data_IF_570855438456
#
_entry.id   IF_570855438456
#
_cell.length_a   1.000
_cell.length_b   1.000
_cell.length_c   1.000
_cell.angle_alpha   90.00
_cell.angle_beta   90.00
_cell.angle_gamma   90.00
#
_symmetry.space_group_name_H-M   'P 1'
#
loop_
_entity.id
_entity.type
_entity.pdbx_description
1 polymer ?
#
# COMPACT_ATOMS: atom_id res chain seq x y z
N UNK A 1 61.51 54.30 -8.37
CA UNK A 1 60.01 54.03 -8.95
C UNK A 1 60.08 52.68 -9.19
N UNK A 2 59.57 51.64 -8.77
CA UNK A 2 58.53 50.47 -9.90
C UNK A 2 58.48 49.65 -10.97
N UNK A 3 58.65 48.64 -10.87
CA UNK A 3 57.57 47.66 -10.38
C UNK A 3 57.87 46.20 -10.66
N UNK A 4 58.07 45.09 -9.82
CA UNK A 4 57.40 43.84 -9.92
C UNK A 4 58.08 42.76 -11.10
N UNK A 5 58.19 41.80 -10.66
CA UNK A 5 58.03 40.54 -9.63
C UNK A 5 57.60 39.36 -10.96
N UNK A 6 57.95 38.63 -11.68
CA UNK A 6 57.56 37.65 -12.30
C UNK A 6 57.57 36.52 -11.12
N UNK A 7 56.19 36.12 -10.65
CA UNK A 7 55.55 34.99 -9.98
C UNK A 7 55.71 33.76 -10.78
N UNK A 8 56.45 32.32 -10.80
CA UNK A 8 55.79 31.71 -11.52
C UNK A 8 54.65 30.72 -11.55
N UNK A 9 53.90 30.59 -11.86
CA UNK A 9 52.45 29.64 -12.11
C UNK A 9 52.92 28.49 -11.44
N UNK A 10 52.33 27.95 -10.01
CA UNK A 10 52.27 26.77 -9.53
C UNK A 10 50.97 26.70 -9.40
N UNK A 11 50.12 26.72 -10.34
CA UNK A 11 48.24 26.16 -10.43
C UNK A 11 47.99 24.22 -9.87
N UNK A 12 48.70 24.13 -8.62
CA UNK A 12 48.43 22.38 -8.44
C UNK A 12 46.88 22.17 -8.83
N UNK A 13 46.90 21.70 -9.64
CA UNK A 13 45.79 20.66 -9.82
C UNK A 13 45.57 20.15 -8.87
N UNK A 14 44.68 20.12 -8.20
CA UNK A 14 44.09 18.80 -6.85
C UNK A 14 43.30 18.54 -8.10
N UNK A 15 43.44 17.47 -9.06
CA UNK A 15 42.32 16.75 -9.12
C UNK A 15 41.93 15.63 -8.13
N UNK A 16 40.69 16.08 -7.27
CA UNK A 16 39.58 15.45 -6.98
C UNK A 16 39.25 14.37 -7.76
N UNK A 17 39.99 13.17 -6.98
CA UNK A 17 38.99 12.10 -8.00
C UNK A 17 37.38 11.86 -7.41
N UNK A 18 36.76 12.10 -8.09
CA UNK A 18 35.30 12.20 -8.22
C UNK A 18 34.87 10.67 -8.11
N UNK A 19 35.31 9.95 -7.45
CA UNK A 19 34.51 8.21 -7.76
C UNK A 19 33.34 8.14 -8.24
N UNK A 20 33.04 8.07 -9.28
CA UNK A 20 31.86 7.90 -9.84
C UNK A 20 30.85 7.15 -9.19
N UNK A 21 30.00 7.35 -8.86
CA UNK A 21 28.77 6.12 -8.43
C UNK A 21 28.21 5.86 -9.30
N UNK A 22 28.34 4.48 -9.41
CA UNK A 22 27.56 3.77 -10.65
C UNK A 22 25.92 4.04 -9.99
N UNK A 23 25.15 3.84 -10.97
CA UNK A 23 23.85 4.01 -10.86
C UNK A 23 23.28 2.82 -11.04
N UNK A 24 22.30 2.01 -10.03
CA UNK A 24 21.84 0.67 -10.49
C UNK A 24 20.22 1.25 -9.89
N UNK A 25 19.45 0.53 -11.10
CA UNK A 25 18.15 0.67 -11.37
C UNK A 25 17.35 -0.68 -11.11
N UNK A 26 16.32 -0.93 -10.30
CA UNK A 26 15.25 -1.83 -10.60
C UNK A 26 14.83 -2.67 -12.01
N UNK A 27 14.26 -3.91 -12.08
CA UNK A 27 14.27 -4.53 -12.80
C UNK A 27 12.95 -4.96 -13.47
N UNK A 28 11.93 -5.13 -11.92
CA UNK A 28 10.63 -5.89 -12.28
C UNK A 28 10.09 -4.65 -11.61
N UNK A 29 9.95 -3.68 -11.71
CA UNK A 29 8.78 -2.40 -11.66
C UNK A 29 8.73 -2.53 -10.21
N UNK A 30 7.24 -2.84 -9.72
CA UNK A 30 6.64 -2.25 -8.65
C UNK A 30 6.54 -3.31 -7.51
N UNK A 31 6.95 -4.79 -7.77
CA UNK A 31 6.55 -5.98 -7.17
C UNK A 31 7.67 -5.83 -6.13
N UNK A 32 6.78 -6.86 -5.07
CA UNK A 32 7.33 -7.20 -3.80
C UNK A 32 9.07 -7.18 -3.59
N UNK A 33 9.36 -8.31 -4.54
CA UNK A 33 10.80 -8.52 -4.88
C UNK A 33 11.46 -7.74 -5.77
N UNK A 34 12.29 -7.05 -5.45
CA UNK A 34 13.06 -6.35 -6.85
C UNK A 34 14.93 -7.54 -6.28
N UNK A 35 14.81 -7.75 -8.02
CA UNK A 35 16.15 -8.39 -8.65
C UNK A 35 17.29 -7.31 -9.07
N UNK A 36 18.54 -7.12 -8.52
CA UNK A 36 19.44 -6.26 -9.57
C UNK A 36 20.77 -7.03 -10.10
N UNK A 37 20.73 -6.58 -11.22
CA UNK A 37 21.78 -7.39 -12.18
C UNK A 37 23.16 -7.30 -11.56
N UNK A 38 23.78 -6.24 -11.03
CA UNK A 38 25.11 -5.71 -10.95
C UNK A 38 25.24 -4.55 -9.55
N UNK A 39 26.19 -4.32 -8.81
CA UNK A 39 26.41 -3.77 -7.54
C UNK A 39 26.65 -4.31 -6.40
N UNK A 40 26.42 -3.64 -5.01
CA UNK A 40 26.19 -4.21 -3.66
C UNK A 40 25.21 -4.86 -3.31
N UNK A 41 23.75 -4.91 -3.68
CA UNK A 41 22.64 -4.92 -3.36
C UNK A 41 22.13 -6.42 -4.37
N UNK A 42 21.92 -7.46 -4.17
CA UNK A 42 21.33 -8.75 -4.80
C UNK A 42 20.02 -8.15 -5.04
N UNK A 43 19.13 -8.03 -4.03
CA UNK A 43 17.63 -8.18 -4.13
C UNK A 43 17.04 -7.37 -2.67
N UNK A 44 15.98 -6.19 -3.01
CA UNK A 44 15.09 -5.95 -2.01
C UNK A 44 14.01 -6.37 -1.85
N UNK A 45 13.11 -6.63 -0.55
CA UNK A 45 12.10 -7.27 -0.49
C UNK A 45 11.27 -6.19 0.28
N UNK A 46 10.24 -5.46 0.06
CA UNK A 46 9.31 -4.72 0.64
C UNK A 46 8.51 -5.24 1.00
N UNK A 47 8.46 -4.74 2.69
CA UNK A 47 7.54 -5.52 3.94
C UNK A 47 6.96 -4.98 4.71
N UNK A 48 6.13 -3.81 4.24
CA UNK A 48 5.55 -2.64 5.22
C UNK A 48 4.34 -3.39 5.58
N UNK A 49 4.34 -3.68 6.77
CA UNK A 49 3.02 -3.54 7.91
C UNK A 49 1.90 -2.15 7.40
N UNK A 50 2.48 -1.33 7.42
CA UNK A 50 1.29 -0.01 7.39
C UNK A 50 1.75 0.49 5.96
N UNK A 51 0.70 1.18 5.69
CA UNK A 51 0.23 1.88 4.48
C UNK A 51 1.40 3.31 5.12
N UNK A 52 1.46 3.74 6.27
CA UNK A 52 2.14 4.70 6.65
C UNK A 52 3.64 5.06 6.78
N UNK A 53 4.40 4.19 6.75
CA UNK A 53 5.32 3.83 6.75
C UNK A 53 6.27 2.97 5.91
N UNK A 54 7.38 3.00 5.98
CA UNK A 54 7.99 1.77 4.85
C UNK A 54 9.47 1.16 5.25
N UNK A 55 9.29 -0.15 5.23
CA UNK A 55 9.94 -1.44 5.79
C UNK A 55 10.53 -1.93 4.34
N UNK A 56 11.36 -2.14 4.47
CA UNK A 56 11.96 -3.31 3.07
C UNK A 56 13.45 -4.09 3.76
N UNK A 57 13.90 -5.21 3.45
CA UNK A 57 15.07 -6.01 3.93
C UNK A 57 15.82 -5.80 2.49
N UNK A 58 17.15 -5.91 2.61
CA UNK A 58 18.20 -5.10 1.40
C UNK A 58 19.36 -6.44 1.73
N UNK A 59 19.18 -7.40 0.74
CA UNK A 59 20.50 -8.56 0.15
C UNK A 59 21.47 -8.02 -0.38
N UNK A 60 22.10 -8.16 0.58
CA UNK A 60 24.05 -8.07 -0.46
C UNK A 60 24.26 -9.46 -1.22
N UNK A 61 25.15 -9.08 -2.33
CA UNK A 61 25.65 -10.22 -2.84
C UNK A 61 26.92 -10.41 -2.39
N UNK A 62 27.55 -10.01 -1.53
CA UNK A 62 28.78 -9.99 -0.64
C UNK A 62 28.76 -9.92 1.15
N UNK A 63 29.66 -10.37 1.46
CA UNK A 63 29.47 -10.43 3.61
C UNK A 63 30.37 -8.75 3.72
N UNK A 64 29.67 -8.14 4.16
CA UNK A 64 30.22 -6.68 4.35
C UNK A 64 30.59 -5.94 3.19
N UNK A 65 29.86 -6.01 2.05
CA UNK A 65 28.78 -4.83 1.81
C UNK A 65 27.64 -4.33 2.64
N UNK A 66 27.50 -2.82 2.61
CA UNK A 66 26.63 -1.91 3.12
C UNK A 66 25.94 -1.02 2.51
N UNK A 67 24.64 -0.46 2.83
CA UNK A 67 24.20 0.72 2.50
C UNK A 67 24.03 1.61 3.40
N UNK A 68 25.08 3.13 3.52
CA UNK A 68 25.27 4.13 4.73
C UNK A 68 24.20 4.97 4.26
N UNK A 69 23.44 5.60 3.76
CA UNK A 69 22.27 6.27 3.44
C UNK A 69 21.11 5.96 2.65
N UNK A 70 20.02 6.14 2.84
CA UNK A 70 19.14 6.59 2.12
C UNK A 70 17.64 7.21 2.07
N UNK A 71 16.94 7.35 0.86
CA UNK A 71 15.98 8.29 0.87
C UNK A 71 14.96 8.00 0.21
N UNK A 72 13.50 8.43 0.62
CA UNK A 72 12.53 7.90 -0.27
C UNK A 72 11.83 9.51 -0.67
N UNK A 73 11.40 9.35 -2.35
CA UNK A 73 10.92 10.41 -2.89
C UNK A 73 9.94 10.06 -3.84
N UNK A 74 9.20 11.19 -4.57
CA UNK A 74 7.55 10.79 -5.24
C UNK A 74 8.63 10.25 -6.90
N UNK A 75 8.18 9.45 -7.20
CA UNK A 75 8.72 9.10 -8.54
C UNK A 75 8.79 10.14 -9.55
N UNK A 76 8.03 10.77 -9.74
CA UNK A 76 7.17 11.49 -11.00
C UNK A 76 7.69 12.90 -10.61
N UNK A 77 7.57 13.91 -9.60
CA UNK A 77 8.08 14.86 -8.52
C UNK A 77 9.13 15.12 -8.93
N UNK A 78 10.18 14.11 -8.23
CA UNK A 78 11.37 14.11 -7.66
C UNK A 78 11.03 14.62 -5.81
N UNK A 79 10.05 15.28 -5.16
CA UNK A 79 9.57 15.83 -4.15
C UNK A 79 10.11 14.63 -2.96
N UNK A 80 11.18 14.68 -2.15
CA UNK A 80 11.98 14.40 -1.26
C UNK A 80 10.66 13.84 -0.08
N UNK A 81 10.67 12.57 0.66
CA UNK A 81 9.42 12.57 1.59
C UNK A 81 10.47 12.78 2.83
N UNK A 82 11.53 12.21 2.73
CA UNK A 82 12.82 12.12 3.97
C UNK A 82 13.59 10.71 4.05
N UNK A 83 14.24 10.97 4.96
CA UNK A 83 15.76 9.69 4.90
C UNK A 83 15.24 8.74 5.50
N UNK A 84 15.38 7.35 4.88
CA UNK A 84 15.67 6.15 5.66
C UNK A 84 16.47 5.79 6.67
N UNK A 85 16.10 4.84 7.93
CA UNK A 85 17.31 4.48 8.67
C UNK A 85 17.65 2.90 8.35
N UNK A 86 18.50 2.57 8.93
CA UNK A 86 18.98 1.27 8.97
C UNK A 86 19.17 0.13 9.97
N UNK A 87 18.65 -1.04 9.75
CA UNK A 87 18.88 -1.75 11.05
C UNK A 87 19.63 -3.13 10.71
N UNK A 88 19.98 -3.94 11.76
CA UNK A 88 20.99 -5.32 11.09
C UNK A 88 19.51 -5.79 11.21
N UNK A 89 19.40 -7.13 10.17
CA UNK A 89 18.83 -8.14 10.35
C UNK A 89 18.52 -9.27 11.57
N UNK A 90 19.25 -8.92 12.76
CA UNK A 90 19.35 -9.85 13.31
C UNK A 90 20.61 -10.55 13.85
N UNK A 91 20.97 -11.02 14.84
CA UNK A 91 22.48 -12.03 14.89
C UNK A 91 22.76 -12.74 13.97
N UNK A 92 23.96 -12.68 13.38
CA UNK A 92 24.46 -13.31 12.51
C UNK A 92 23.71 -13.51 10.63
N UNK A 93 23.10 -11.80 11.35
CA UNK A 93 22.79 -11.92 9.17
C UNK A 93 23.22 -10.81 8.06
N UNK A 94 24.88 -11.91 7.94
CA UNK A 94 25.88 -10.90 7.29
C UNK A 94 26.01 -10.27 6.20
N UNK A 95 24.69 -10.27 5.68
CA UNK A 95 24.24 -10.09 4.32
C UNK A 95 22.98 -9.81 3.80
N UNK A 96 22.18 -9.03 5.27
CA UNK A 96 20.99 -8.74 5.25
C UNK A 96 21.12 -7.80 6.31
N UNK A 97 20.24 -6.34 5.63
CA UNK A 97 20.23 -5.11 6.49
C UNK A 97 18.33 -5.22 6.46
N UNK A 98 18.19 -4.27 7.38
CA UNK A 98 16.73 -3.82 7.09
C UNK A 98 16.72 -1.96 7.04
N UNK A 99 16.06 -1.66 6.57
CA UNK A 99 15.66 -0.03 6.17
C UNK A 99 14.26 -0.24 6.05
N UNK A 100 13.88 1.47 6.86
CA UNK A 100 12.37 1.90 7.65
C UNK A 100 12.56 3.64 7.17
N UNK A 101 11.65 3.39 7.11
CA UNK A 101 10.98 5.08 7.12
C UNK A 101 9.62 5.03 8.06
N UNK A 102 10.07 6.17 9.33
CA UNK A 102 9.15 6.68 10.10
C UNK A 102 9.08 8.07 10.19
N UNK A 103 8.64 8.83 8.69
CA UNK A 103 8.11 9.94 8.67
C UNK A 103 6.88 10.06 8.63
N UNK A 104 6.38 8.91 8.03
CA UNK A 104 4.63 8.71 8.23
C UNK A 104 4.17 9.19 6.53
N UNK A 105 3.62 8.67 5.90
CA UNK A 105 2.90 9.03 4.24
C UNK A 105 1.42 9.45 5.10
N UNK A 106 1.46 11.08 4.28
CA UNK A 106 0.11 11.17 3.82
C UNK A 106 -0.48 10.42 3.08
N UNK A 107 -1.67 10.73 2.83
CA UNK A 107 -3.05 10.17 2.21
C UNK A 107 -2.90 10.12 0.77
N UNK A 108 -2.23 11.56 0.40
CA UNK A 108 -1.52 12.42 -0.89
C UNK A 108 -0.08 11.07 -1.37
N UNK A 109 0.56 11.25 -0.52
CA UNK A 109 1.66 10.05 -0.85
C UNK A 109 1.43 9.24 -0.69
N UNK A 110 0.56 8.16 -0.31
CA UNK A 110 0.32 6.65 -0.06
C UNK A 110 -0.17 6.53 -1.56
N UNK A 111 -0.93 7.48 -2.30
CA UNK A 111 -1.58 7.25 -3.58
C UNK A 111 -0.52 7.21 -4.92
N UNK A 112 0.80 7.56 -4.66
CA UNK A 112 1.67 7.62 -5.64
C UNK A 112 2.67 6.49 -5.59
N UNK A 113 3.70 6.48 -6.41
CA UNK A 113 4.92 5.24 -6.32
C UNK A 113 5.68 6.14 -6.08
N UNK A 114 6.82 5.51 -5.68
CA UNK A 114 7.51 5.68 -4.74
C UNK A 114 9.24 5.39 -5.04
N UNK A 115 9.98 5.97 -4.96
CA UNK A 115 11.24 5.38 -5.11
C UNK A 115 12.05 5.38 -3.44
N UNK A 116 12.91 4.56 -3.36
CA UNK A 116 13.69 4.60 -1.98
C UNK A 116 15.05 4.84 -3.05
N UNK A 117 15.74 5.56 -2.85
CA UNK A 117 17.44 5.93 -3.50
C UNK A 117 18.41 5.60 -2.23
N UNK A 118 19.17 4.37 -2.15
CA UNK A 118 20.46 3.93 -1.19
C UNK A 118 21.50 4.29 -2.17
N UNK A 119 22.48 4.82 -1.01
CA UNK A 119 23.96 4.97 -1.15
C UNK A 119 24.35 3.40 -0.41
N UNK A 120 24.67 2.50 -1.02
CA UNK A 120 25.56 1.23 -0.69
C UNK A 120 27.48 1.25 -1.48
N UNK A 121 28.26 0.72 -0.58
CA UNK A 121 29.31 -0.06 -1.02
C UNK A 121 29.52 -1.60 -1.01
N UNK A 122 30.19 -2.29 -2.01
CA UNK A 122 30.87 -3.23 -2.00
C UNK A 122 31.81 -3.68 -1.00
N UNK A 123 32.37 -5.18 -0.77
CA UNK A 123 33.55 -5.16 -0.28
C UNK A 123 35.08 -4.32 -0.45
N UNK A 124 34.62 -4.52 -1.51
CA UNK A 124 35.97 -3.50 -2.55
C UNK A 124 36.20 -2.12 -2.26
N UNK A 125 34.90 -1.59 -1.51
CA UNK A 125 34.70 -0.32 -1.29
C UNK A 125 33.85 0.50 -2.46
N UNK A 126 33.67 0.17 -3.62
CA UNK A 126 33.05 0.63 -5.11
C UNK A 126 31.55 1.24 -4.60
N UNK A 127 31.02 2.21 -5.28
CA UNK A 127 30.48 2.86 -4.92
C UNK A 127 28.89 2.82 -5.87
N UNK A 128 27.70 2.33 -5.00
CA UNK A 128 26.64 1.91 -6.21
C UNK A 128 25.30 3.14 -5.26
N UNK A 129 24.75 3.71 -6.65
CA UNK A 129 23.28 4.34 -5.91
C UNK A 129 22.08 3.42 -6.35
N UNK A 130 21.31 2.78 -5.82
CA UNK A 130 20.83 1.60 -5.62
C UNK A 130 19.02 2.07 -5.37
N UNK A 131 18.38 2.13 -6.92
CA UNK A 131 16.54 2.22 -6.87
C UNK A 131 15.86 1.13 -6.69
N UNK A 132 15.36 1.33 -5.98
CA UNK A 132 14.02 0.56 -5.55
C UNK A 132 12.30 1.20 -5.67
N UNK A 133 12.01 0.98 -6.97
CA UNK A 133 10.34 1.38 -6.57
C UNK A 133 9.70 0.98 -6.12
N UNK A 134 9.05 1.07 -5.34
CA UNK A 134 7.37 0.86 -5.06
C UNK A 134 6.29 1.28 -5.26
N UNK A 135 4.96 0.71 -5.12
CA UNK A 135 3.58 1.49 -5.58
C UNK A 135 3.20 2.36 -5.24
N UNK A 136 2.04 2.75 -5.71
CA UNK A 136 1.38 3.34 -4.66
C UNK A 136 0.36 2.32 -4.39
N UNK A 137 -0.50 2.45 -2.92
CA UNK A 137 -1.75 1.76 -2.53
C UNK A 137 -2.44 1.41 -3.73
N UNK A 138 -3.28 0.63 -4.01
CA UNK A 138 -4.16 -0.29 -4.58
C UNK A 138 -5.77 1.13 -4.59
N UNK A 139 -6.06 0.94 -5.74
CA UNK A 139 -7.23 2.11 -5.93
C UNK A 139 -8.56 0.81 -6.37
N UNK A 140 -9.66 1.54 -5.28
CA UNK A 140 -10.99 0.62 -5.22
C UNK A 140 -11.55 1.94 -5.61
N UNK A 141 -12.56 1.59 -6.47
CA UNK A 141 -14.14 1.94 -7.50
C UNK A 141 -15.14 1.18 -6.63
N UNK A 142 -16.48 1.71 -6.28
CA UNK A 142 -17.44 0.76 -5.89
C UNK A 142 -18.70 1.28 -6.12
N UNK A 143 -19.12 0.90 -7.05
CA UNK A 143 -21.06 1.27 -7.38
C UNK A 143 -21.37 0.13 -6.93
N UNK A 144 -22.54 0.16 -6.08
CA UNK A 144 -23.28 -0.80 -5.61
C UNK A 144 -25.00 -0.21 -5.47
N UNK A 145 -25.82 -1.22 -5.07
CA UNK A 145 -27.01 -1.00 -4.39
C UNK A 145 -27.97 -2.42 -3.82
N UNK A 146 -29.03 -1.97 -2.58
CA UNK A 146 -29.02 -2.78 -1.70
C UNK A 146 -30.69 -2.59 -1.87
N UNK A 147 -31.37 -3.70 -2.37
CA UNK A 147 -32.95 -3.30 -2.20
C UNK A 147 -33.45 -4.88 -1.10
N UNK A 148 -34.74 -4.40 -0.23
CA UNK A 148 -35.43 -5.29 0.66
C UNK A 148 -36.10 -6.25 -0.71
N UNK A 149 -36.00 -7.45 -0.27
CA UNK A 149 -36.50 -8.33 -1.07
C UNK A 149 -37.63 -9.50 -0.08
N UNK A 150 -36.86 -9.45 1.06
CA UNK A 150 -37.92 -10.16 1.74
C UNK A 150 -38.97 -9.31 2.55
N UNK A 151 -39.66 -10.21 3.69
CA UNK A 151 -40.55 -9.48 4.70
C UNK A 151 -39.66 -7.95 5.58
N UNK A 152 -40.23 -7.35 5.41
CA UNK A 152 -39.82 -6.35 6.25
C UNK A 152 -40.70 -6.16 7.56
N UNK A 153 -40.12 -6.46 8.36
CA UNK A 153 -40.21 -6.10 9.75
C UNK A 153 -39.88 -4.99 10.71
N UNK A 154 -40.80 -4.97 11.74
CA UNK A 154 -40.26 -3.69 12.29
C UNK A 154 -40.29 -4.59 14.03
N UNK A 155 -39.39 -4.18 15.20
CA UNK A 155 -39.45 -4.20 16.17
C UNK A 155 -40.94 -4.67 16.84
N UNK A 156 -40.89 -5.70 17.22
CA UNK A 156 -42.41 -6.05 18.20
C UNK A 156 -42.49 -4.88 19.44
N UNK A 157 -43.16 -4.17 19.68
CA UNK A 157 -43.73 -3.11 20.04
C UNK A 157 -44.73 -3.35 21.31
N UNK A 158 -45.29 -4.69 21.72
CA UNK A 158 -46.17 -4.87 22.28
C UNK A 158 -45.89 -5.82 23.81
N UNK A 159 -44.76 -5.73 24.38
CA UNK A 159 -44.06 -6.43 25.21
C UNK A 159 -43.91 -5.71 26.41
N UNK A 160 -43.93 -6.28 27.94
CA UNK A 160 -43.70 -4.73 29.09
C UNK A 160 -42.26 -4.57 29.28
N UNK A 161 -41.41 -4.89 28.27
CA UNK A 161 -39.58 -4.64 28.39
C UNK A 161 -39.50 -3.80 26.91
N UNK A 162 -40.70 -3.18 26.20
CA UNK A 162 -40.78 -2.82 25.05
C UNK A 162 -39.75 -1.28 25.36
N UNK A 163 -38.89 -1.44 24.64
CA UNK A 163 -37.97 -0.26 24.08
C UNK A 163 -38.38 -0.34 22.64
N UNK A 164 -39.59 0.40 22.50
CA UNK A 164 -39.93 1.23 21.34
C UNK A 164 -38.84 1.99 20.62
N UNK A 165 -39.11 2.15 19.21
CA UNK A 165 -38.20 2.88 18.80
C UNK A 165 -37.05 2.56 17.79
N UNK A 166 -36.61 1.62 17.55
CA UNK A 166 -35.94 0.37 17.13
C UNK A 166 -36.24 0.85 14.90
N UNK A 167 -34.90 0.54 14.15
CA UNK A 167 -35.36 0.49 13.52
C UNK A 167 -35.81 -0.76 12.64
N UNK A 168 -36.29 -1.02 11.24
CA UNK A 168 -36.80 -2.12 11.47
C UNK A 168 -35.69 -2.24 10.17
N UNK A 169 -36.12 -3.92 9.67
CA UNK A 169 -35.28 -4.88 8.77
C UNK A 169 -36.05 -5.83 7.31
N UNK A 170 -35.55 -6.04 6.70
CA UNK A 170 -36.08 -6.61 5.78
C UNK A 170 -35.28 -8.10 6.49
N UNK A 171 -36.03 -9.27 5.90
CA UNK A 171 -35.58 -10.58 6.24
C UNK A 171 -34.60 -10.99 5.21
N UNK A 172 -35.03 -10.62 3.78
CA UNK A 172 -33.78 -10.65 3.05
C UNK A 172 -34.01 -9.34 2.12
N UNK A 173 -32.12 -9.20 1.77
CA UNK A 173 -31.99 -8.12 0.56
C UNK A 173 -31.09 -8.47 -0.42
N UNK A 174 -31.67 -8.25 -1.76
CA UNK A 174 -30.41 -8.32 -2.67
C UNK A 174 -29.48 -6.80 -3.15
N UNK A 175 -28.46 -7.75 -3.12
CA UNK A 175 -27.40 -6.34 -3.42
C UNK A 175 -26.58 -6.57 -4.66
N UNK A 176 -26.76 -5.85 -5.07
CA UNK A 176 -25.47 -5.45 -6.58
C UNK A 176 -24.60 -4.87 -6.45
N UNK A 177 -23.37 -5.52 -6.91
CA UNK A 177 -22.05 -4.52 -7.03
C UNK A 177 -21.14 -4.98 -8.42
N UNK A 178 -20.64 -3.54 -8.42
CA UNK A 178 -19.60 -3.04 -9.91
C UNK A 178 -18.47 -2.81 -9.18
N UNK A 179 -17.35 -3.70 -8.93
CA UNK A 179 -16.09 -3.36 -8.30
C UNK A 179 -14.95 -3.03 -8.67
N UNK A 180 -14.08 -2.49 -9.03
CA UNK A 180 -12.83 -2.04 -10.18
C UNK A 180 -11.92 -2.05 -8.77
N UNK A 181 -11.10 -2.75 -8.84
CA UNK A 181 -9.89 -2.42 -8.56
C UNK A 181 -9.01 -2.52 -9.24
N UNK A 182 -7.96 -1.30 -9.14
CA UNK A 182 -6.50 -1.34 -9.74
C UNK A 182 -5.17 -1.42 -8.73
N UNK A 183 -4.27 -2.80 -8.70
CA UNK A 183 -3.68 -3.23 -7.64
C UNK A 183 -2.28 -2.07 -7.92
N UNK A 184 -2.19 -1.78 -8.87
CA UNK A 184 -0.44 -0.90 -8.74
C UNK A 184 0.56 -1.65 -9.31
N UNK A 185 0.45 -3.12 -8.80
CA UNK A 185 1.06 -4.36 -8.73
C UNK A 185 0.65 -5.65 -9.06
N UNK A 186 1.13 -6.34 -8.93
CA UNK A 186 0.98 -8.10 -8.91
C UNK A 186 1.02 -9.05 -7.89
N UNK A 187 1.70 -8.33 -6.99
CA UNK A 187 1.93 -9.46 -5.50
C UNK A 187 0.42 -8.39 -4.88
N UNK A 188 -0.54 -8.15 -4.79
CA UNK A 188 -1.41 -7.46 -4.10
C UNK A 188 -2.74 -8.30 -4.12
N UNK A 189 -3.15 -9.36 -3.16
CA UNK A 189 -4.76 -9.81 -3.23
C UNK A 189 -5.64 -9.23 -2.29
N UNK A 190 -6.97 -9.28 -2.59
CA UNK A 190 -8.20 -8.10 -1.67
C UNK A 190 -9.14 -9.25 -1.35
N UNK A 191 -9.86 -9.33 -0.17
CA UNK A 191 -10.88 -9.50 0.85
C UNK A 191 -11.71 -8.93 0.63
N UNK A 192 -13.11 -9.52 1.24
CA UNK A 192 -14.19 -8.84 1.18
C UNK A 192 -15.08 -9.61 2.57
N UNK A 193 -15.43 -8.49 3.13
CA UNK A 193 -16.21 -9.43 4.40
C UNK A 193 -17.68 -8.58 4.42
N UNK A 194 -18.53 -9.16 5.17
CA UNK A 194 -20.38 -9.10 5.26
C UNK A 194 -20.30 -9.10 6.53
N UNK A 195 -20.82 -7.80 7.56
CA UNK A 195 -20.94 -7.52 8.64
C UNK A 195 -20.04 -8.20 9.68
N UNK A 196 -20.77 -8.64 10.76
CA UNK A 196 -19.39 -8.99 11.44
C UNK A 196 -19.27 -10.60 10.91
N UNK A 197 -18.14 -10.74 10.14
CA UNK A 197 -17.59 -12.09 10.10
C UNK A 197 -18.48 -12.91 8.92
N UNK A 198 -19.57 -12.56 8.19
CA UNK A 198 -20.19 -12.99 6.98
C UNK A 198 -19.20 -12.71 5.33
N UNK A 199 -19.73 -14.03 4.47
CA UNK A 199 -18.79 -13.91 2.94
C UNK A 199 -19.14 -12.70 2.28
N UNK A 200 -19.41 -12.02 1.93
CA UNK A 200 -19.43 -10.71 0.58
C UNK A 200 -19.61 -11.50 -0.07
N UNK A 201 -18.68 -11.90 -0.99
CA UNK A 201 -19.09 -12.73 -2.43
C UNK A 201 -18.97 -11.69 -3.29
N UNK A 202 -18.34 -10.62 -3.32
CA UNK A 202 -18.26 -9.39 -4.10
C UNK A 202 -17.16 -9.46 -5.33
N UNK A 203 -16.52 -10.91 -5.45
CA UNK A 203 -15.17 -11.35 -5.95
C UNK A 203 -15.84 -12.13 -6.75
N UNK A 204 -16.81 -12.01 -8.18
CA UNK A 204 -17.59 -12.92 -8.53
C UNK A 204 -18.42 -14.45 -7.85
N UNK A 205 -18.76 -13.92 -6.86
CA UNK A 205 -18.90 -15.16 -6.03
C UNK A 205 -17.93 -15.77 -4.79
N UNK A 206 -17.20 -15.26 -4.96
CA UNK A 206 -16.04 -15.79 -4.05
C UNK A 206 -15.70 -14.27 -2.47
N UNK A 207 -15.14 -14.75 -1.80
CA UNK A 207 -14.86 -13.88 -0.66
C UNK A 207 -13.06 -13.45 -0.99
N UNK A 208 -12.80 -13.76 -1.72
CA UNK A 208 -11.11 -13.31 -1.54
C UNK A 208 -10.33 -13.35 -3.41
N UNK A 209 -9.39 -12.88 -3.62
CA UNK A 209 -8.96 -13.17 -4.87
C UNK A 209 -7.77 -13.44 -4.91
N UNK A 210 -7.44 -14.44 -6.58
CA UNK A 210 -5.61 -14.74 -6.29
C UNK A 210 -5.01 -13.11 -6.44
N UNK A 211 -3.46 -13.33 -6.98
CA UNK A 211 -2.78 -12.29 -6.96
C UNK A 211 -3.20 -11.74 -8.07
N UNK A 212 -3.65 -10.38 -8.67
CA UNK A 212 -3.49 -9.49 -9.44
C UNK A 212 -3.31 -7.93 -9.64
N UNK A 213 -3.13 -7.94 -10.77
CA UNK A 213 -2.65 -5.96 -11.95
C UNK A 213 -3.80 -5.48 -11.07
N UNK A 214 -5.02 -5.63 -12.20
CA UNK A 214 -5.81 -4.80 -12.33
C UNK A 214 -7.40 -6.07 -12.45
N UNK A 215 -8.53 -5.72 -11.89
CA UNK A 215 -9.96 -6.88 -12.47
C UNK A 215 -10.93 -5.54 -12.02
N UNK A 216 -12.02 -5.98 -12.59
CA UNK A 216 -13.29 -5.86 -12.35
C UNK A 216 -13.96 -7.20 -12.04
N UNK A 217 -15.04 -6.98 -11.05
CA UNK A 217 -15.83 -7.97 -10.02
C UNK A 217 -17.65 -7.27 -10.46
N UNK A 218 -17.96 -8.36 -10.61
CA UNK A 218 -19.89 -8.20 -10.60
C UNK A 218 -20.59 -9.30 -9.82
N UNK A 219 -21.27 -8.43 -9.02
CA UNK A 219 -22.40 -9.54 -8.20
C UNK A 219 -23.65 -8.88 -8.51
N UNK A 220 -24.53 -9.92 -9.36
CA UNK A 220 -25.84 -8.83 -9.86
C UNK A 220 -26.92 -9.56 -8.77
N UNK A 221 -28.09 -8.73 -8.04
CA UNK A 221 -28.52 -9.47 -7.36
C UNK A 221 -28.61 -10.38 -6.44
N UNK A 222 -27.47 -10.86 -5.95
CA UNK A 222 -27.49 -11.81 -4.94
C UNK A 222 -28.03 -11.17 -3.61
N UNK A 223 -28.78 -12.35 -2.94
CA UNK A 223 -29.95 -12.31 -1.88
C UNK A 223 -29.39 -12.63 -0.82
N UNK A 224 -29.20 -12.40 0.23
CA UNK A 224 -28.29 -12.29 1.53
C UNK A 224 -29.83 -12.86 2.65
N UNK A 225 -30.05 -13.99 3.43
CA UNK A 225 -30.65 -14.02 4.36
C UNK A 225 -30.12 -12.63 5.61
N UNK A 226 -30.95 -11.89 6.15
CA UNK A 226 -30.33 -10.84 7.04
C UNK A 226 -31.42 -10.06 7.62
N UNK A 227 -31.15 -9.85 9.50
CA UNK A 227 -32.41 -9.34 9.82
C UNK A 227 -31.71 -8.65 10.71
N UNK A 228 -30.94 -7.37 10.16
CA UNK A 228 -30.48 -6.36 11.19
C UNK A 228 -30.84 -5.00 10.59
N UNK A 229 -30.56 -3.97 11.05
CA UNK A 229 -31.42 -2.62 10.63
C UNK A 229 -29.91 -1.80 9.62
N UNK A 230 -28.97 -2.56 9.85
CA UNK A 230 -27.62 -1.95 8.81
C UNK A 230 -26.78 -2.93 8.07
N UNK A 231 -26.78 -3.43 6.81
CA UNK A 231 -26.13 -3.93 6.25
C UNK A 231 -24.35 -3.55 5.84
N UNK A 232 -23.80 -3.66 5.97
CA UNK A 232 -22.09 -3.55 6.36
C UNK A 232 -21.42 -4.44 4.89
N UNK A 233 -20.43 -3.78 3.88
CA UNK A 233 -19.58 -4.60 3.26
C UNK A 233 -18.44 -3.74 3.10
N UNK A 234 -17.30 -4.31 3.29
CA UNK A 234 -16.08 -3.98 3.43
C UNK A 234 -14.93 -4.81 2.59
N UNK A 235 -14.17 -3.89 1.76
CA UNK A 235 -13.27 -4.76 1.02
C UNK A 235 -12.00 -4.17 1.53
N UNK A 236 -11.21 -5.43 1.59
CA UNK A 236 -9.84 -4.54 1.70
C UNK A 236 -8.42 -5.47 1.10
N UNK A 237 -7.89 -4.69 0.04
CA UNK A 237 -6.76 -4.94 -0.79
C UNK A 237 -5.25 -5.22 0.43
N UNK A 238 -4.16 -6.32 0.32
CA UNK A 238 -3.49 -6.40 0.90
C UNK A 238 -2.01 -6.14 0.19
N UNK A 239 -1.16 -4.94 0.06
CA UNK A 239 -0.18 -4.65 -0.52
C UNK A 239 1.38 -4.58 0.11
N UNK A 240 2.18 -5.10 -0.39
CA UNK A 240 3.70 -5.10 -0.32
C UNK A 240 3.77 -3.90 0.66
N UNK A 241 3.29 -3.03 0.33
CA UNK A 241 3.21 -1.47 0.93
C UNK A 241 2.28 -1.28 1.75
N UNK A 242 1.55 -1.86 2.19
CA UNK A 242 0.43 -1.27 3.19
C UNK A 242 -0.71 -1.83 2.61
N UNK A 243 -2.21 -1.85 3.48
CA UNK A 243 -2.64 -2.26 3.08
C UNK A 243 -4.02 -0.96 3.09
N UNK A 244 -5.27 -0.86 1.75
CA UNK A 244 -6.38 -0.36 1.96
C UNK A 244 -8.03 -0.90 2.13
N UNK A 245 -8.47 -0.21 2.81
CA UNK A 245 -10.02 -1.17 3.58
C UNK A 245 -11.10 0.15 2.74
N UNK A 246 -12.05 -0.51 1.84
CA UNK A 246 -13.22 0.55 1.38
C UNK A 246 -14.48 0.14 2.22
N UNK A 247 -15.18 0.53 3.14
CA UNK A 247 -16.54 0.26 3.84
C UNK A 247 -17.59 0.97 3.21
N UNK A 248 -18.63 0.50 2.98
CA UNK A 248 -19.82 1.11 2.67
C UNK A 248 -20.64 0.42 3.96
N UNK A 249 -21.74 1.04 4.40
CA UNK A 249 -23.15 0.67 5.04
C UNK A 249 -23.97 0.83 4.93
N UNK A 250 -25.38 0.11 4.43
CA UNK A 250 -26.60 0.75 4.02
C UNK A 250 -27.17 0.77 5.15
N UNK A 251 -28.16 1.78 5.66
CA UNK A 251 -29.17 1.38 6.94
C UNK A 251 -30.48 1.53 6.72
N UNK A 252 -31.35 0.98 7.16
CA UNK A 252 -32.77 0.79 6.73
C UNK A 252 -33.36 1.63 7.58
N UNK A 253 -34.15 2.61 7.38
CA UNK A 253 -34.72 3.92 7.67
C UNK A 253 -36.00 3.39 7.67
N UNK A 254 -36.46 2.59 6.63
CA UNK A 254 -38.16 2.48 6.52
C UNK A 254 -38.40 1.12 6.02
N UNK A 255 -39.66 0.84 5.43
CA UNK A 255 -39.96 0.07 4.70
C UNK A 255 -39.89 0.72 3.27
N UNK A 256 -39.02 -0.03 2.25
CA UNK A 256 -38.78 0.57 0.69
C UNK A 256 -37.42 1.80 0.82
N UNK A 257 -36.81 1.86 2.54
CA UNK A 257 -36.03 3.16 2.52
C UNK A 257 -34.77 2.55 2.82
N UNK A 258 -33.93 2.60 2.19
CA UNK A 258 -32.83 1.73 2.51
C UNK A 258 -31.74 2.84 1.79
N UNK A 259 -30.62 3.43 2.93
CA UNK A 259 -29.71 4.55 1.79
C UNK A 259 -28.44 4.41 2.50
N UNK A 260 -27.27 3.97 1.42
CA UNK A 260 -26.21 4.26 2.06
C UNK A 260 -25.85 5.20 2.81
N UNK A 261 -25.97 5.17 4.41
CA UNK A 261 -25.16 6.03 5.32
C UNK A 261 -23.41 6.38 5.30
N UNK A 262 -22.44 5.31 5.20
CA UNK A 262 -21.30 5.36 5.41
C UNK A 262 -20.79 4.72 3.91
N UNK A 263 -19.63 5.61 3.16
CA UNK A 263 -18.84 5.48 2.24
C UNK A 263 -17.19 5.95 2.46
N UNK A 264 -15.92 4.93 2.79
CA UNK A 264 -15.06 5.85 3.17
C UNK A 264 -13.64 5.14 2.94
N UNK A 265 -13.29 5.32 2.34
CA UNK A 265 -11.42 4.59 2.35
C UNK A 265 -10.74 4.46 3.54
N UNK A 266 -9.68 3.57 4.11
CA UNK A 266 -8.73 3.80 4.99
C UNK A 266 -7.23 3.28 4.51
N UNK A 267 -6.49 4.22 4.69
CA UNK A 267 -5.15 3.36 4.19
C UNK A 267 -4.63 2.43 6.08
N UNK A 268 -4.12 1.31 6.18
CA UNK A 268 -3.93 0.66 6.98
C UNK A 268 -2.21 0.98 7.07
#
# INVERSE_FOLDING_TARGET
MKLKLLAALTSGLLATSAFAQTVVQDLDGYNRTTVYANGAVDRIVTDSLSARSYEAWIYFRESGSECTTGTIFDEVTGQTYGSVQFGTAGPGAARVDTVHFNGGFSDEQVKRNRVLALNCQNIEGEQFKVYHKFSALPVITWDTNLVGVGEYKMPDCTGASSHCGGRGWYEQVSYTSSLHIDNKNEDTYCTATMNDGFTSRVFNGYDSTPLFHTNHYGLENAVYDYSGPAFRQVVTCHSPVGQIQRTQVWVVSGENDINLEVDYTVYK
#
